data_IF_062955202790
#
_entry.id   IF_062955202790
#
_cell.length_a   1.000
_cell.length_b   1.000
_cell.length_c   1.000
_cell.angle_alpha   90.00
_cell.angle_beta   90.00
_cell.angle_gamma   90.00
#
_symmetry.space_group_name_H-M   'P 1'
#
loop_
_entity.id
_entity.type
_entity.pdbx_description
1 polymer ?
#
# COMPACT_ATOMS: atom_id res chain seq x y z
N UNK A 1 -12.36 -19.68 -4.42
CA UNK A 1 -11.66 -21.07 -3.87
C UNK A 1 -10.15 -20.22 -3.30
N UNK A 2 -9.02 -19.94 -4.10
CA UNK A 2 -7.66 -19.80 -3.93
C UNK A 2 -7.39 -19.09 -2.91
N UNK A 3 -8.59 -17.73 -3.14
CA UNK A 3 -8.40 -16.37 -1.39
C UNK A 3 -8.89 -16.97 0.01
N UNK A 4 -10.39 -17.91 0.01
CA UNK A 4 -10.58 -18.23 0.95
C UNK A 4 -9.15 -19.24 1.58
N UNK A 5 -8.85 -20.01 1.34
CA UNK A 5 -7.67 -21.15 1.99
C UNK A 5 -6.54 -20.42 2.28
N UNK A 6 -6.12 -18.85 1.94
CA UNK A 6 -5.34 -18.11 2.03
C UNK A 6 -5.48 -17.21 3.63
N UNK A 7 -6.69 -16.83 3.30
CA UNK A 7 -7.19 -16.09 4.44
C UNK A 7 -7.63 -17.34 5.76
N UNK A 8 -7.69 -18.33 5.25
CA UNK A 8 -7.61 -19.81 6.53
C UNK A 8 -6.22 -19.64 7.26
N UNK A 9 -5.44 -19.58 6.20
CA UNK A 9 -4.20 -19.59 7.03
C UNK A 9 -3.71 -18.56 7.19
N UNK A 10 -3.66 -17.00 7.09
CA UNK A 10 -3.41 -16.39 7.37
C UNK A 10 -4.12 -16.14 9.17
N UNK A 11 -5.22 -16.22 9.08
CA UNK A 11 -5.80 -16.67 10.33
C UNK A 11 -5.74 -17.04 11.77
N UNK A 12 -4.98 -18.12 10.67
CA UNK A 12 -4.04 -19.48 11.46
C UNK A 12 -2.73 -19.11 12.25
N UNK A 13 -2.67 -18.34 11.20
CA UNK A 13 -0.58 -17.55 11.44
C UNK A 13 -1.24 -16.59 12.81
N UNK A 14 -2.08 -15.90 12.58
CA UNK A 14 -2.51 -14.88 13.29
C UNK A 14 -2.38 -15.08 14.73
N UNK A 15 -3.62 -16.36 15.27
CA UNK A 15 -4.45 -17.26 16.52
C UNK A 15 -2.27 -17.32 17.08
N UNK A 16 -1.59 -17.81 16.29
CA UNK A 16 -0.19 -18.74 16.67
C UNK A 16 0.84 -17.38 16.70
N UNK A 17 0.97 -16.24 16.50
CA UNK A 17 1.48 -15.01 16.42
C UNK A 17 2.74 -14.90 17.69
N UNK A 18 2.35 -15.58 18.60
CA UNK A 18 3.43 -15.34 19.65
C UNK A 18 4.36 -16.28 19.89
N UNK A 19 4.16 -17.32 19.58
CA UNK A 19 4.86 -19.36 19.49
C UNK A 19 5.10 -19.16 17.84
N UNK A 20 4.51 -18.18 16.65
CA UNK A 20 5.55 -18.69 15.23
C UNK A 20 7.06 -18.73 15.12
N UNK A 21 7.55 -19.36 14.18
CA UNK A 21 8.57 -19.33 13.76
C UNK A 21 8.40 -18.15 12.25
N UNK A 22 8.49 -17.21 12.23
CA UNK A 22 8.67 -16.00 11.49
C UNK A 22 10.11 -16.30 10.35
N UNK A 23 10.66 -17.36 10.37
CA UNK A 23 11.38 -17.65 9.73
C UNK A 23 11.04 -18.77 8.25
N UNK A 24 10.04 -19.01 8.99
CA UNK A 24 8.99 -20.44 8.79
C UNK A 24 8.69 -20.03 7.11
N UNK A 25 8.97 -20.55 5.82
CA UNK A 25 9.24 -20.35 4.11
C UNK A 25 7.97 -20.39 3.80
N UNK A 26 6.76 -21.15 4.49
CA UNK A 26 5.17 -21.18 4.08
C UNK A 26 4.63 -20.22 4.27
N UNK A 27 5.02 -19.91 5.73
CA UNK A 27 4.32 -18.50 6.62
C UNK A 27 4.89 -17.32 5.35
N UNK A 28 6.52 -17.03 5.28
CA UNK A 28 6.82 -16.16 4.23
C UNK A 28 6.00 -16.11 3.29
N UNK A 29 5.83 -17.24 2.21
CA UNK A 29 5.10 -17.08 0.84
C UNK A 29 3.68 -16.86 0.94
N UNK A 30 3.13 -17.29 1.98
CA UNK A 30 1.57 -17.33 1.87
C UNK A 30 1.48 -15.33 2.29
N UNK A 31 2.13 -15.25 3.48
CA UNK A 31 2.23 -13.42 4.00
C UNK A 31 3.03 -12.39 2.17
N UNK A 32 3.75 -13.47 1.76
CA UNK A 32 4.26 -11.99 0.42
C UNK A 32 2.65 -11.94 -0.40
N UNK A 33 2.24 -13.53 -0.46
CA UNK A 33 1.08 -13.36 -1.57
C UNK A 33 0.06 -12.64 -1.50
N UNK A 34 -0.25 -12.26 -0.41
CA UNK A 34 -1.22 -11.62 0.37
C UNK A 34 -0.90 -9.72 -0.27
N UNK A 35 0.77 -9.54 0.11
CA UNK A 35 0.98 -8.32 -0.12
C UNK A 35 0.98 -8.12 -1.86
N UNK A 36 1.45 -8.89 -2.27
CA UNK A 36 1.44 -9.27 -3.92
C UNK A 36 0.26 -8.45 -4.37
N UNK A 37 -1.28 -9.31 -4.23
CA UNK A 37 -2.27 -9.58 -4.51
C UNK A 37 -3.24 -7.73 -3.90
N UNK A 38 -2.63 -7.51 -2.81
CA UNK A 38 -2.99 -5.89 -2.65
C UNK A 38 -2.05 -5.18 -3.55
N UNK A 39 -0.75 -5.35 -3.74
CA UNK A 39 0.26 -4.17 -4.66
C UNK A 39 -0.45 -4.43 -6.04
N UNK A 40 -1.30 -5.45 -6.65
CA UNK A 40 -1.70 -5.79 -7.91
C UNK A 40 -3.45 -4.91 -8.03
N UNK A 41 -3.75 -5.20 -6.56
CA UNK A 41 -5.14 -4.48 -6.68
C UNK A 41 -6.32 -5.31 -6.95
N UNK A 42 -5.59 -7.13 -6.68
CA UNK A 42 -6.99 -7.93 -6.59
C UNK A 42 -7.58 -8.48 -5.64
N UNK A 43 -6.69 -7.85 -4.38
CA UNK A 43 -7.84 -7.50 -2.85
C UNK A 43 -7.45 -6.39 -2.69
N UNK A 44 -8.49 -5.54 -1.22
CA UNK A 44 -8.33 -4.63 -1.04
C UNK A 44 -8.56 -4.36 0.82
N UNK A 45 -7.68 -4.12 1.35
CA UNK A 45 -8.06 -3.27 2.52
C UNK A 45 -9.54 -3.52 3.24
N UNK A 46 -10.05 -2.66 2.49
CA UNK A 46 -11.84 -2.38 2.36
C UNK A 46 -12.30 -2.26 1.27
N UNK A 47 -13.37 -2.92 1.39
CA UNK A 47 -14.39 -3.14 0.01
C UNK A 47 -15.65 -2.66 0.36
N UNK A 48 -16.30 -2.04 -0.70
CA UNK A 48 -17.88 -1.37 -0.48
C UNK A 48 -18.86 -2.92 -0.85
N UNK A 49 -19.32 -3.28 -0.09
CA UNK A 49 -20.55 -4.33 -0.15
C UNK A 49 -21.82 -4.01 0.49
N UNK A 50 -22.57 -4.51 -0.86
CA UNK A 50 -24.15 -4.10 -0.42
C UNK A 50 -24.24 -2.88 0.22
N UNK A 51 -23.61 -1.68 -0.23
CA UNK A 51 -23.52 -0.28 -0.02
C UNK A 51 -23.08 0.19 0.86
N UNK A 52 -22.41 -0.83 1.72
CA UNK A 52 -21.61 -0.74 3.41
C UNK A 52 -19.80 -0.64 2.67
N UNK A 53 -18.98 -0.07 3.42
CA UNK A 53 -17.65 -0.45 3.86
C UNK A 53 -17.35 -1.16 4.74
N UNK A 54 -16.70 -2.80 4.04
CA UNK A 54 -16.40 -3.01 5.45
C UNK A 54 -14.52 -3.89 4.95
N UNK A 55 -14.03 -3.56 6.24
CA UNK A 55 -12.34 -3.96 6.60
C UNK A 55 -12.42 -5.44 6.64
N UNK A 56 -11.83 -5.78 5.45
CA UNK A 56 -10.99 -7.60 5.44
C UNK A 56 -9.82 -7.58 6.46
N UNK A 57 -10.26 -7.27 7.60
CA UNK A 57 -9.20 -8.01 8.74
C UNK A 57 -8.40 -8.97 8.63
N UNK A 58 -8.53 -10.35 7.95
CA UNK A 58 -7.32 -10.97 7.48
C UNK A 58 -6.12 -10.44 6.68
N UNK A 59 -6.81 -9.10 6.00
CA UNK A 59 -5.32 -8.70 5.08
C UNK A 59 -4.75 -7.61 6.18
N UNK A 60 -5.21 -6.99 6.73
CA UNK A 60 -4.06 -6.24 7.76
C UNK A 60 -3.36 -6.75 8.86
N UNK A 61 -4.31 -8.34 9.39
CA UNK A 61 -3.27 -9.39 9.68
C UNK A 61 -2.20 -9.77 8.89
N UNK A 62 -2.09 -9.76 7.54
CA UNK A 62 -1.04 -10.31 6.85
C UNK A 62 0.13 -9.24 6.60
N UNK A 63 -0.69 -8.03 6.76
CA UNK A 63 0.09 -6.78 6.73
C UNK A 63 1.39 -6.60 8.19
N UNK A 64 0.34 -6.75 9.03
CA UNK A 64 0.92 -6.92 10.60
C UNK A 64 2.25 -7.78 10.66
N UNK A 65 2.24 -9.21 10.07
CA UNK A 65 2.48 -10.72 10.20
C UNK A 65 4.40 -10.33 8.72
N UNK A 66 3.79 -9.35 8.50
CA UNK A 66 4.93 -9.15 7.26
C UNK A 66 6.01 -8.57 8.16
N UNK A 67 5.85 -7.79 9.07
CA UNK A 67 6.89 -6.77 9.00
C UNK A 67 7.46 -7.53 10.06
N UNK A 68 7.11 -8.94 10.64
CA UNK A 68 8.01 -9.85 11.54
C UNK A 68 8.69 -10.73 10.60
N UNK A 69 8.10 -11.34 9.61
CA UNK A 69 8.79 -12.01 8.75
C UNK A 69 9.83 -11.68 8.18
N UNK A 70 10.51 -10.67 8.00
CA UNK A 70 11.35 -9.55 7.23
C UNK A 70 12.49 -8.89 7.97
N UNK A 71 13.73 -8.78 8.15
CA UNK A 71 14.59 -8.16 8.83
C UNK A 71 14.60 -6.79 7.79
N UNK A 72 15.37 -5.74 8.26
CA UNK A 72 16.05 -4.72 7.66
C UNK A 72 16.73 -4.75 6.89
N UNK A 73 16.55 -4.30 5.82
CA UNK A 73 17.41 -4.59 4.39
C UNK A 73 17.90 -3.19 3.79
N UNK A 74 18.85 -3.18 3.20
CA UNK A 74 19.38 -2.03 2.36
C UNK A 74 18.86 -2.65 0.75
N UNK A 75 18.05 -1.07 0.38
CA UNK A 75 17.76 -1.02 -1.22
C UNK A 75 17.89 0.51 -1.73
N UNK A 76 18.03 0.35 -2.77
CA UNK A 76 18.43 1.48 -3.73
C UNK A 76 17.22 2.57 -4.99
N UNK A 77 17.22 3.37 -4.82
CA UNK A 77 16.73 4.17 -6.19
C UNK A 77 17.73 4.49 -7.10
N UNK A 78 17.04 3.19 -8.10
CA UNK A 78 18.16 3.49 -9.68
C UNK A 78 18.80 1.95 -9.67
N UNK A 79 19.16 2.12 -11.58
CA UNK A 79 20.22 1.50 -11.61
C UNK A 79 21.78 2.08 -11.58
N UNK A 80 22.32 1.38 -11.33
CA UNK A 80 24.07 2.00 -11.22
C UNK A 80 24.53 3.05 -12.21
N UNK A 81 24.10 2.93 -13.26
CA UNK A 81 24.82 3.87 -14.30
C UNK A 81 23.90 5.34 -14.52
N UNK A 82 22.75 5.97 -13.53
CA UNK A 82 22.87 7.26 -13.75
C UNK A 82 23.56 7.72 -12.96
N UNK A 83 24.03 8.96 -13.11
CA UNK A 83 24.85 10.20 -12.29
C UNK A 83 24.10 11.09 -11.96
N UNK A 84 22.65 10.75 -10.95
CA UNK A 84 22.25 11.12 -10.41
C UNK A 84 22.23 10.51 -9.16
N UNK A 85 22.58 10.75 -8.00
CA UNK A 85 22.67 10.30 -7.05
C UNK A 85 21.55 9.24 -6.09
N UNK A 86 22.01 8.37 -5.89
CA UNK A 86 21.62 6.92 -5.21
C UNK A 86 21.13 7.11 -3.83
N UNK A 87 19.89 7.15 -3.74
CA UNK A 87 19.15 7.27 -2.29
C UNK A 87 19.26 5.72 -1.88
N UNK A 88 19.55 5.47 -0.78
CA UNK A 88 19.78 4.53 -0.21
C UNK A 88 18.23 4.40 1.33
N UNK A 89 17.67 3.45 1.32
CA UNK A 89 16.84 3.55 2.68
C UNK A 89 17.44 1.85 3.04
N UNK A 90 16.83 1.85 4.09
CA UNK A 90 17.09 0.61 5.75
C UNK A 90 15.88 0.42 6.16
N UNK A 91 14.69 -0.29 5.47
CA UNK A 91 13.62 -0.76 6.23
C UNK A 91 13.37 -2.30 5.69
N UNK A 92 12.17 -3.12 5.91
CA UNK A 92 11.30 -4.02 5.78
C UNK A 92 11.10 -4.44 4.84
N UNK A 93 10.00 -3.38 4.15
CA UNK A 93 9.33 -2.54 2.79
C UNK A 93 10.05 -2.15 1.61
N UNK A 94 10.14 -2.47 0.56
CA UNK A 94 10.69 -2.34 -0.51
C UNK A 94 9.74 -1.04 -0.79
N UNK A 95 9.73 -0.50 -2.17
CA UNK A 95 9.51 0.41 -2.70
C UNK A 95 8.65 -0.26 -3.76
N UNK A 96 7.33 0.13 -4.24
CA UNK A 96 6.79 -0.66 -5.28
C UNK A 96 6.92 -0.52 -6.62
N UNK A 97 8.05 0.49 -7.04
CA UNK A 97 8.89 0.50 -8.11
C UNK A 97 10.02 0.30 -8.42
N UNK A 98 10.64 -0.06 -7.00
CA UNK A 98 11.71 -1.03 -7.39
C UNK A 98 11.77 -1.98 -8.34
N UNK A 99 13.03 -1.84 -9.23
CA UNK A 99 13.92 -2.09 -10.66
C UNK A 99 12.77 -2.28 -11.54
N UNK A 100 11.24 -1.71 -11.79
CA UNK A 100 10.70 -1.43 -12.72
C UNK A 100 11.48 -0.64 -13.67
N UNK A 101 10.94 -1.20 -15.03
CA UNK A 101 11.79 -1.06 -16.04
C UNK A 101 10.70 -0.15 -16.96
N UNK A 102 10.71 0.48 -18.32
CA UNK A 102 9.96 1.45 -18.86
C UNK A 102 8.47 0.12 -19.10
N UNK A 103 8.44 -0.74 -19.67
CA UNK A 103 7.65 -1.63 -19.20
C UNK A 103 6.42 -2.03 -18.93
N UNK A 104 7.08 -2.08 -17.25
CA UNK A 104 6.26 -1.83 -16.03
C UNK A 104 5.24 -0.40 -16.17
N UNK A 105 6.17 0.58 -16.25
CA UNK A 105 5.72 1.58 -16.47
C UNK A 105 4.43 1.81 -17.55
N UNK A 106 4.62 1.50 -18.84
CA UNK A 106 3.68 1.17 -19.42
C UNK A 106 2.71 0.76 -19.64
N UNK A 107 2.56 -0.74 -18.70
CA UNK A 107 1.37 -1.16 -18.05
C UNK A 107 0.97 -0.64 -17.17
N UNK A 108 1.20 -0.42 -16.22
CA UNK A 108 0.84 0.17 -14.95
C UNK A 108 0.05 1.78 -15.26
N UNK A 109 0.51 2.83 -16.45
CA UNK A 109 0.04 3.65 -17.29
C UNK A 109 -0.28 4.48 -16.03
N UNK A 110 0.17 5.08 -14.65
CA UNK A 110 0.67 6.02 -14.01
C UNK A 110 1.76 7.17 -14.29
N UNK A 111 1.04 8.43 -13.69
CA UNK A 111 2.88 8.94 -13.55
C UNK A 111 3.11 9.42 -11.99
N UNK A 112 4.35 9.08 -11.92
CA UNK A 112 4.87 9.30 -10.78
C UNK A 112 6.51 10.30 -11.14
N UNK A 113 5.88 11.29 -10.44
CA UNK A 113 7.02 12.58 -10.29
C UNK A 113 8.25 12.25 -9.26
N UNK A 114 9.35 12.81 -9.75
CA UNK A 114 10.40 12.33 -8.99
C UNK A 114 10.21 12.94 -7.66
N UNK A 115 10.56 11.97 -6.24
CA UNK A 115 10.20 12.44 -5.35
C UNK A 115 9.20 12.08 -4.71
N UNK A 116 8.39 11.45 -5.01
CA UNK A 116 6.77 9.99 -4.84
C UNK A 116 7.19 8.88 -4.38
N UNK A 117 6.97 8.84 -2.89
CA UNK A 117 7.55 7.24 -2.49
C UNK A 117 6.09 6.47 -2.49
N UNK A 118 6.35 5.38 -2.75
CA UNK A 118 5.32 4.51 -2.94
C UNK A 118 5.69 3.19 -2.67
N UNK A 119 5.07 2.67 -1.40
CA UNK A 119 5.46 1.45 -0.67
C UNK A 119 5.22 0.16 -0.99
N UNK A 120 5.72 -1.36 -1.59
CA UNK A 120 5.29 -2.17 -1.64
C UNK A 120 4.09 -2.69 -0.88
N UNK A 121 2.80 -3.16 -1.51
CA UNK A 121 1.39 -3.51 -1.20
C UNK A 121 0.50 -2.34 -1.45
N UNK A 122 0.93 -0.99 -1.55
CA UNK A 122 0.09 -0.08 -2.21
C UNK A 122 -0.42 -0.04 -3.75
N UNK A 123 -1.70 -0.29 -4.03
CA UNK A 123 -2.28 -0.23 -5.12
C UNK A 123 -2.37 0.95 -5.87
N UNK A 124 -1.70 1.43 -6.79
CA UNK A 124 -1.91 2.68 -7.78
C UNK A 124 -2.44 1.97 -8.63
N UNK A 125 -3.82 3.09 -9.17
CA UNK A 125 -4.79 2.74 -10.70
C UNK A 125 -4.17 3.48 -12.03
N UNK A 126 -4.57 3.02 -13.17
CA UNK A 126 -4.57 3.99 -14.05
C UNK A 126 -4.65 5.36 -13.95
N UNK A 127 -3.98 6.14 -15.21
CA UNK A 127 -4.17 7.93 -14.95
C UNK A 127 -4.04 8.39 -13.22
N UNK A 128 -3.50 7.65 -12.75
CA UNK A 128 -2.94 9.06 -11.29
C UNK A 128 -1.92 9.36 -11.29
N UNK A 129 -1.95 10.87 -10.73
CA UNK A 129 -0.94 11.21 -10.77
C UNK A 129 0.07 11.77 -9.12
N UNK A 130 0.93 11.16 -9.33
CA UNK A 130 1.87 11.12 -8.05
C UNK A 130 2.58 12.31 -7.72
N UNK A 131 2.46 13.40 -7.64
CA UNK A 131 3.38 14.25 -7.01
C UNK A 131 4.26 14.00 -5.61
N UNK A 132 5.17 14.39 -5.73
CA UNK A 132 6.46 13.96 -4.23
C UNK A 132 5.45 14.41 -3.24
N UNK A 133 4.99 12.56 -2.71
CA UNK A 133 3.95 12.67 -1.68
C UNK A 133 4.42 11.06 -1.39
N UNK A 134 3.81 10.28 -0.28
CA UNK A 134 4.09 9.54 0.04
C UNK A 134 2.75 8.42 0.03
N UNK A 135 2.99 7.29 -0.37
CA UNK A 135 1.84 6.49 -0.55
C UNK A 135 2.26 4.81 0.46
N UNK A 136 1.61 4.62 1.60
CA UNK A 136 1.75 3.74 2.41
C UNK A 136 1.10 2.38 2.17
N UNK A 137 1.56 1.25 2.74
CA UNK A 137 1.82 0.02 2.35
C UNK A 137 0.11 -0.40 2.70
N UNK A 138 -0.26 -0.95 1.89
CA UNK A 138 -1.72 -1.12 1.78
C UNK A 138 -2.97 -0.51 1.21
N UNK A 139 -2.89 1.03 1.15
CA UNK A 139 -3.44 1.81 0.78
C UNK A 139 -3.59 1.44 -1.04
N UNK A 140 -5.01 2.01 -1.35
CA UNK A 140 -5.83 1.94 -2.28
C UNK A 140 -5.68 3.19 -2.97
N UNK A 141 -4.93 3.50 -4.36
CA UNK A 141 -5.68 5.02 -4.63
C UNK A 141 -6.39 4.46 -5.98
N UNK A 142 -7.37 4.94 -6.37
CA UNK A 142 -8.06 4.52 -7.82
C UNK A 142 -7.95 5.41 -8.73
N UNK A 143 -8.35 5.01 -10.20
CA UNK A 143 -7.86 6.10 -11.37
C UNK A 143 -8.12 7.38 -11.12
N UNK A 144 -7.43 8.00 -11.97
CA UNK A 144 -7.76 9.75 -12.64
C UNK A 144 -7.66 10.73 -11.27
N UNK A 145 -6.83 9.76 -10.18
CA UNK A 145 -6.88 10.58 -8.97
C UNK A 145 -5.61 11.32 -8.57
N UNK A 146 -5.43 12.56 -8.67
CA UNK A 146 -3.95 13.51 -8.06
C UNK A 146 -4.00 13.14 -6.54
N UNK A 147 -2.58 12.54 -6.03
CA UNK A 147 -1.57 12.33 -5.19
C UNK A 147 -0.55 14.02 -4.73
N UNK A 148 -1.14 15.08 -4.76
CA UNK A 148 -0.60 16.69 -4.37
C UNK A 148 0.64 16.40 -4.02
N UNK A 149 1.59 17.82 -4.05
CA UNK A 149 2.80 17.71 -3.19
C UNK A 149 2.78 17.70 -1.42
N UNK A 150 3.85 16.83 -1.60
CA UNK A 150 3.77 16.80 0.18
C UNK A 150 2.32 15.93 0.60
N UNK A 151 1.39 15.27 -0.42
CA UNK A 151 0.34 15.01 0.68
C UNK A 151 0.56 13.72 0.96
N UNK A 152 -0.41 12.96 2.02
CA UNK A 152 0.48 11.28 2.20
C UNK A 152 -0.88 10.36 2.70
N UNK A 153 -0.75 9.68 1.50
CA UNK A 153 -2.15 8.67 1.92
C UNK A 153 -1.40 7.55 3.08
N UNK A 154 -1.98 7.64 4.00
CA UNK A 154 -1.73 6.28 5.49
C UNK A 154 -1.89 4.86 5.10
N UNK A 155 -1.50 4.53 5.57
CA UNK A 155 -1.46 2.86 5.70
C UNK A 155 -2.92 2.34 5.48
N UNK A 156 -3.30 1.19 4.42
CA UNK A 156 -4.43 0.48 4.55
C UNK A 156 -5.80 1.48 3.78
N UNK A 157 -5.64 2.66 3.63
CA UNK A 157 -6.33 3.95 3.37
C UNK A 157 -6.81 3.80 1.75
N UNK A 158 -8.45 4.24 1.99
CA UNK A 158 -9.05 3.87 0.29
C UNK A 158 -9.05 5.45 0.01
N UNK A 159 -8.73 5.31 -1.31
CA UNK A 159 -9.12 6.81 -2.31
C UNK A 159 -10.02 6.39 -3.49
N UNK A 160 -10.96 6.76 -3.62
CA UNK A 160 -11.63 6.68 -4.73
C UNK A 160 -11.31 7.14 -5.90
N UNK A 161 -12.44 7.25 -6.96
CA UNK A 161 -11.76 7.54 -8.41
C UNK A 161 -11.94 9.01 -8.44
N UNK A 162 -10.84 9.86 -9.08
CA UNK A 162 -11.02 11.27 -9.39
C UNK A 162 -11.07 11.73 -8.11
N UNK A 163 -10.38 11.50 -7.49
CA UNK A 163 -10.06 12.54 -6.04
C UNK A 163 -8.95 13.38 -5.76
N UNK A 164 -8.90 14.52 -5.62
CA UNK A 164 -7.69 15.44 -5.70
C UNK A 164 -7.74 15.43 -4.28
N UNK A 165 -5.94 14.63 -3.81
CA UNK A 165 -5.81 15.61 -2.77
C UNK A 165 -4.64 16.56 -2.61
N UNK A 166 -4.59 17.81 -2.20
CA UNK A 166 -4.15 18.84 -2.54
C UNK A 166 -3.26 18.68 -1.88
N UNK A 167 -1.81 19.76 -2.03
CA UNK A 167 -1.02 20.08 -1.38
C UNK A 167 -0.84 19.86 0.46
N UNK A 168 0.02 19.10 1.05
CA UNK A 168 0.43 18.38 1.97
C UNK A 168 -0.96 18.24 3.21
N UNK A 169 -2.18 17.26 2.22
CA UNK A 169 -2.97 17.02 3.09
C UNK A 169 -2.54 15.66 3.17
N UNK A 170 -2.97 15.30 4.59
CA UNK A 170 -2.73 13.82 4.91
C UNK A 170 -4.37 12.86 5.09
N UNK A 171 -3.74 12.17 4.70
CA UNK A 171 -5.00 11.28 4.86
C UNK A 171 -4.35 10.07 6.06
N UNK A 172 -5.04 9.86 6.93
CA UNK A 172 -5.10 8.86 8.06
C UNK A 172 -4.48 7.38 7.79
N UNK A 173 -3.70 7.04 8.14
CA UNK A 173 -3.10 5.43 8.35
C UNK A 173 -3.87 5.03 9.65
N UNK A 174 -4.75 3.28 9.26
CA UNK A 174 -5.18 2.74 10.61
C UNK A 174 -4.65 0.83 10.13
N UNK A 175 -3.76 1.01 10.38
CA UNK A 175 -3.46 -0.40 10.57
C UNK A 175 -3.35 -0.72 12.12
N UNK A 176 -3.50 -0.11 12.97
CA UNK A 176 -3.52 -0.60 14.13
C UNK A 176 -4.51 0.73 14.79
N UNK A 177 -5.09 0.27 15.64
CA UNK A 177 -5.55 -0.90 16.60
C UNK A 177 -6.31 -2.02 14.92
N UNK A 178 -6.25 -3.27 15.08
CA UNK A 178 -7.03 -3.91 14.02
C UNK A 178 -7.70 -3.92 13.58
N UNK A 179 -9.15 -3.63 14.92
CA UNK A 179 -10.43 -3.43 14.30
C UNK A 179 -11.03 -1.88 14.08
N UNK A 180 -9.50 -1.07 14.22
CA UNK A 180 -10.37 -0.07 12.96
C UNK A 180 -10.37 -0.10 12.00
N UNK A 181 -11.35 0.75 11.39
CA UNK A 181 -11.48 0.94 9.80
C UNK A 181 -10.32 2.00 9.10
N UNK A 182 -9.90 1.50 7.92
CA UNK A 182 -9.17 2.40 6.97
C UNK A 182 -10.24 3.88 6.41
N UNK A 183 -9.27 4.82 6.55
CA UNK A 183 -9.80 5.95 6.19
C UNK A 183 -10.30 5.91 4.81
N UNK A 184 -11.48 6.43 4.38
CA UNK A 184 -12.11 5.78 2.75
C UNK A 184 -12.42 7.36 2.59
N UNK A 185 -11.72 7.61 1.28
CA UNK A 185 -12.27 9.01 0.76
C UNK A 185 -12.62 8.34 -0.80
N UNK A 186 -14.30 8.63 -0.81
CA UNK A 186 -14.99 8.34 -2.18
C UNK A 186 -14.79 9.34 -3.01
N UNK A 187 -15.20 8.84 -4.13
CA UNK A 187 -14.77 9.10 -5.42
C UNK A 187 -15.83 10.45 -5.69
N UNK A 188 -14.56 11.39 -6.40
CA UNK A 188 -15.04 12.63 -7.13
C UNK A 188 -14.61 13.36 -5.95
N UNK A 189 -14.10 13.37 -5.05
CA UNK A 189 -13.86 13.99 -3.52
C UNK A 189 -12.67 15.38 -3.63
N UNK A 190 -12.61 16.80 -3.47
CA UNK A 190 -11.64 17.33 -3.50
C UNK A 190 -11.14 17.48 -1.82
N UNK A 191 -9.94 17.57 -1.70
CA UNK A 191 -9.18 17.75 -0.67
C UNK A 191 -8.71 18.31 -0.38
N UNK A 192 -8.98 19.78 0.33
CA UNK A 192 -8.39 21.00 0.29
C UNK A 192 -6.64 20.78 1.26
N UNK A 193 -5.67 21.97 0.82
CA UNK A 193 -4.52 21.76 0.69
C UNK A 193 -4.53 22.04 2.63
N UNK A 194 -3.37 20.94 2.94
CA UNK A 194 -3.08 20.82 4.84
C UNK A 194 -4.23 20.65 5.33
N UNK A 195 -5.70 19.86 4.64
CA UNK A 195 -6.45 19.34 5.77
C UNK A 195 -5.53 17.86 6.00
N UNK A 196 -6.31 17.70 7.11
CA UNK A 196 -6.14 16.43 8.06
C UNK A 196 -7.43 15.71 7.98
N UNK A 197 -7.41 14.42 7.24
CA UNK A 197 -8.20 13.35 7.28
C UNK A 197 -7.99 12.43 8.52
N UNK A 198 -8.81 12.08 9.66
CA UNK A 198 -8.56 10.89 10.14
C UNK A 198 -9.72 10.26 10.73
N UNK A 199 -9.72 8.97 11.17
CA UNK A 199 -11.02 7.91 11.38
C UNK A 199 -11.84 8.79 12.41
#
# INVERSE_FOLDING_TARGET
MAEKGLQEKIESYWEKKDSLNFTDSDLRSDVNKVLNLLDSGEIRVSEKKNGSWQANQWVKKAILLSFKTKDNSIFSSGTSNLRGGQYTWFDKVNLKTSGWVEDEWTKRNFRSVPGAIIRHSAYIAESVVLMPSFVNLGAYVDSGSMIDTWATVGSCAQIGKNVHLSGGAGIGGVLEPLQANPVIIEDNCFIGARSEIAE
#
